data_IF_442868324310
#
_entry.id   IF_442868324310
#
_cell.length_a   1.000
_cell.length_b   1.000
_cell.length_c   1.000
_cell.angle_alpha   90.00
_cell.angle_beta   90.00
_cell.angle_gamma   90.00
#
_symmetry.space_group_name_H-M   'P 1'
#
loop_
_entity.id
_entity.type
_entity.pdbx_description
1 polymer ?
#
# COMPACT_ATOMS: atom_id res chain seq x y z
N UNK A 1 -17.40 10.87 -22.73
CA UNK A 1 -17.31 10.56 -22.02
C UNK A 1 -16.58 11.64 -20.76
N UNK A 2 -15.06 12.33 -21.29
CA UNK A 2 -14.42 12.80 -20.22
C UNK A 2 -15.05 14.10 -20.38
N UNK A 3 -15.60 14.63 -21.83
CA UNK A 3 -15.99 16.33 -21.92
C UNK A 3 -17.66 16.37 -20.73
N UNK A 4 -18.78 15.17 -21.00
CA UNK A 4 -19.79 15.57 -20.19
C UNK A 4 -19.36 15.22 -19.06
N UNK A 5 -18.49 14.40 -18.31
CA UNK A 5 -17.81 14.52 -17.20
C UNK A 5 -17.12 15.90 -16.50
N UNK A 6 -16.77 16.70 -17.48
CA UNK A 6 -16.38 17.41 -17.19
C UNK A 6 -17.06 19.17 -17.00
N UNK A 7 -18.50 18.71 -18.01
CA UNK A 7 -19.23 19.39 -18.08
C UNK A 7 -20.20 19.72 -16.87
N UNK A 8 -20.09 18.06 -15.98
CA UNK A 8 -21.46 17.87 -15.04
C UNK A 8 -20.69 18.35 -13.48
N UNK A 9 -19.45 18.45 -13.66
CA UNK A 9 -18.66 18.91 -12.45
C UNK A 9 -18.86 20.15 -12.55
N UNK A 10 -18.45 20.65 -13.71
CA UNK A 10 -18.72 22.40 -14.01
C UNK A 10 -20.37 22.86 -12.88
N UNK A 11 -21.23 22.14 -13.25
CA UNK A 11 -22.13 22.22 -12.74
C UNK A 11 -22.07 22.78 -11.03
N UNK A 12 -21.48 21.50 -10.38
CA UNK A 12 -21.24 21.39 -9.10
C UNK A 12 -19.82 22.65 -8.83
N UNK A 13 -19.62 23.53 -9.71
CA UNK A 13 -18.20 24.27 -9.35
C UNK A 13 -17.20 23.30 -9.03
N UNK A 14 -16.96 22.46 -9.28
CA UNK A 14 -15.43 21.56 -9.30
C UNK A 14 -14.82 21.40 -10.61
N UNK A 15 -13.79 21.27 -10.58
CA UNK A 15 -12.57 21.35 -11.42
C UNK A 15 -12.04 20.27 -11.60
N UNK A 16 -11.84 19.24 -12.35
CA UNK A 16 -10.57 18.01 -12.69
C UNK A 16 -9.51 18.54 -12.69
N UNK A 17 -8.63 17.87 -11.48
CA UNK A 17 -6.87 18.19 -11.51
C UNK A 17 -6.74 17.18 -13.03
N UNK A 18 -5.89 17.58 -13.77
CA UNK A 18 -5.60 17.35 -14.87
C UNK A 18 -4.34 16.39 -14.89
N UNK A 19 -3.48 16.54 -13.75
CA UNK A 19 -2.04 15.41 -13.10
C UNK A 19 -2.97 13.91 -12.88
N UNK A 20 -3.86 14.22 -12.28
CA UNK A 20 -4.36 13.25 -11.17
C UNK A 20 -5.48 12.65 -12.29
N UNK A 21 -6.13 12.16 -13.63
CA UNK A 21 -6.48 12.22 -14.53
C UNK A 21 -6.17 11.86 -15.82
N UNK A 22 -5.04 10.96 -15.85
CA UNK A 22 -4.63 10.17 -16.37
C UNK A 22 -5.23 8.95 -16.98
N UNK A 23 -5.19 8.64 -18.00
CA UNK A 23 -5.48 7.12 -18.53
C UNK A 23 -4.80 6.66 -19.36
N UNK A 24 -4.57 5.28 -18.50
CA UNK A 24 -3.30 4.54 -18.88
C UNK A 24 -3.69 3.20 -18.93
N UNK A 25 -3.38 2.65 -20.37
CA UNK A 25 -3.52 1.09 -20.26
C UNK A 25 -3.26 0.25 -19.10
N UNK A 26 -4.70 -0.57 -19.47
CA UNK A 26 -4.48 -1.36 -18.06
C UNK A 26 -3.57 -2.65 -17.58
N UNK A 27 -2.77 -2.75 -18.95
CA UNK A 27 -1.02 -3.52 -18.82
C UNK A 27 -0.08 -2.62 -17.40
N UNK A 28 -0.27 -1.43 -18.21
CA UNK A 28 0.46 -0.53 -17.35
C UNK A 28 0.35 -0.69 -15.95
N UNK A 29 -1.20 -0.48 -15.94
CA UNK A 29 -1.91 -0.19 -14.18
C UNK A 29 -1.37 1.14 -13.65
N UNK A 30 -2.08 1.49 -12.86
CA UNK A 30 -2.05 2.65 -12.10
C UNK A 30 -2.73 2.62 -10.82
N UNK A 31 -2.25 3.67 -9.56
CA UNK A 31 -2.80 3.46 -8.24
C UNK A 31 -3.82 3.82 -8.06
N UNK A 32 -4.42 3.21 -6.99
CA UNK A 32 -5.73 3.77 -6.59
C UNK A 32 -6.06 3.17 -5.46
N UNK A 33 -6.04 4.26 -4.45
CA UNK A 33 -6.66 4.09 -2.98
C UNK A 33 -5.41 3.35 -1.92
N UNK A 34 -4.21 3.74 -2.65
CA UNK A 34 -3.03 2.72 -1.51
C UNK A 34 -2.87 1.20 -2.49
N UNK A 35 -3.97 0.86 -3.49
CA UNK A 35 -3.42 0.00 -4.21
C UNK A 35 -2.41 -0.02 -5.53
N UNK A 36 -2.17 -1.22 -6.01
CA UNK A 36 -1.37 -0.89 -7.61
C UNK A 36 -2.22 -1.65 -8.30
N UNK A 37 -3.05 -1.19 -9.52
CA UNK A 37 -4.05 -2.34 -10.03
C UNK A 37 -3.69 -2.42 -11.68
N UNK A 38 -3.31 -3.42 -11.70
CA UNK A 38 -2.72 -3.88 -13.46
C UNK A 38 -2.69 -5.34 -13.96
N UNK A 39 -3.25 -5.22 -15.28
CA UNK A 39 -3.36 -6.83 -15.66
C UNK A 39 -2.18 -7.55 -15.62
N UNK A 40 -2.07 -8.47 -15.46
CA UNK A 40 -0.50 -9.48 -15.74
C UNK A 40 -1.38 -10.93 -16.20
N UNK A 41 -0.39 -11.68 -16.48
CA UNK A 41 -0.67 -12.74 -16.39
C UNK A 41 -0.94 -13.81 -15.40
N UNK A 42 -1.66 -14.68 -14.93
CA UNK A 42 -2.00 -15.44 -13.97
C UNK A 42 -0.53 -17.07 -14.45
N UNK A 43 -0.83 -17.67 -12.78
CA UNK A 43 0.06 -19.13 -13.04
C UNK A 43 -0.42 -20.03 -14.61
N UNK A 44 -1.89 -19.44 -15.13
CA UNK A 44 -2.66 -20.61 -15.52
C UNK A 44 -2.70 -19.97 -17.34
N UNK A 45 -1.88 -18.69 -16.86
CA UNK A 45 -1.63 -17.79 -18.53
C UNK A 45 -2.56 -17.11 -19.14
N UNK A 46 -4.04 -16.83 -18.35
CA UNK A 46 -4.80 -15.75 -18.69
C UNK A 46 -4.15 -14.54 -18.17
N UNK A 47 -4.71 -13.58 -18.76
CA UNK A 47 -4.59 -12.71 -18.69
C UNK A 47 -5.83 -11.57 -17.15
N UNK A 48 -5.43 -11.68 -16.66
CA UNK A 48 -6.57 -11.27 -15.16
C UNK A 48 -6.04 -9.57 -14.53
N UNK A 49 -6.75 -8.80 -13.93
CA UNK A 49 -6.42 -7.49 -12.99
C UNK A 49 -6.04 -8.14 -11.70
N UNK A 50 -4.91 -7.49 -11.33
CA UNK A 50 -4.43 -8.06 -10.07
C UNK A 50 -4.38 -7.01 -8.98
N UNK A 51 -5.11 -6.90 -8.01
CA UNK A 51 -4.87 -5.96 -7.00
C UNK A 51 -3.30 -6.54 -6.10
N UNK A 52 -2.90 -5.27 -5.98
CA UNK A 52 -1.42 -5.40 -5.63
C UNK A 52 -1.13 -4.11 -4.45
N UNK A 53 -0.28 -4.28 -3.34
CA UNK A 53 0.51 -3.84 -2.89
C UNK A 53 1.75 -2.71 -3.12
N UNK A 54 1.36 -1.40 -4.08
CA UNK A 54 2.38 -0.61 -4.21
C UNK A 54 4.03 -0.91 -3.48
N UNK A 55 4.76 -0.89 -4.06
CA UNK A 55 6.07 -0.92 -3.35
C UNK A 55 6.61 0.43 -2.47
N UNK A 56 6.03 1.77 -2.33
CA UNK A 56 6.10 2.29 -2.00
C UNK A 56 5.56 2.36 -1.06
N UNK A 57 4.04 1.88 -0.50
CA UNK A 57 3.50 1.46 0.64
C UNK A 57 4.14 0.52 1.49
N UNK A 58 5.05 -0.43 1.23
CA UNK A 58 6.04 -1.71 1.87
C UNK A 58 6.78 -0.72 2.67
N UNK A 59 7.86 0.00 1.53
CA UNK A 59 8.44 1.01 2.32
C UNK A 59 8.20 1.97 3.35
N UNK A 60 7.39 3.25 3.02
CA UNK A 60 6.70 3.65 4.19
C UNK A 60 6.27 3.12 5.54
N UNK A 61 5.55 1.89 5.21
CA UNK A 61 4.88 1.13 6.89
C UNK A 61 6.85 0.05 7.11
N UNK A 62 7.47 -0.16 6.30
CA UNK A 62 9.33 -0.44 6.95
C UNK A 62 9.85 0.93 7.81
N UNK A 63 9.74 1.71 6.90
CA UNK A 63 10.32 3.19 7.49
C UNK A 63 9.55 3.37 9.06
N UNK A 64 8.46 3.53 8.73
CA UNK A 64 7.97 3.56 10.08
C UNK A 64 8.37 2.81 11.70
N UNK A 65 7.98 1.49 11.18
CA UNK A 65 8.86 0.22 12.08
C UNK A 65 10.19 1.09 12.32
N UNK A 66 10.90 0.98 11.85
CA UNK A 66 12.25 1.31 11.51
C UNK A 66 11.92 2.41 12.63
N UNK A 67 11.30 3.23 12.49
CA UNK A 67 11.45 4.86 13.54
C UNK A 67 10.80 4.61 14.62
N UNK A 68 9.68 3.62 15.23
CA UNK A 68 9.46 2.79 16.22
C UNK A 68 10.83 2.41 16.92
N UNK A 69 11.70 1.38 16.06
CA UNK A 69 12.66 0.83 16.99
C UNK A 69 14.25 1.02 16.87
N UNK A 70 14.01 2.49 16.50
CA UNK A 70 15.61 3.30 16.59
C UNK A 70 15.99 3.23 17.99
N UNK A 71 17.37 3.33 18.51
CA UNK A 71 18.15 3.31 19.52
C UNK A 71 17.58 4.48 20.44
N UNK A 72 16.99 6.21 19.83
CA UNK A 72 16.83 6.76 20.83
C UNK A 72 15.31 6.24 21.58
N UNK A 73 14.82 5.51 20.86
CA UNK A 73 13.73 4.73 21.70
C UNK A 73 13.77 4.12 22.87
N UNK A 74 15.20 4.07 23.60
CA UNK A 74 15.47 2.73 24.46
C UNK A 74 14.75 3.08 26.24
N UNK A 75 14.47 4.33 25.97
CA UNK A 75 13.87 4.54 27.59
C UNK A 75 12.17 4.08 27.36
N UNK A 76 11.82 3.71 26.21
CA UNK A 76 10.67 2.71 26.38
C UNK A 76 10.36 1.69 26.69
N UNK A 77 9.75 1.08 27.37
CA UNK A 77 9.66 -0.30 27.77
C UNK A 77 9.21 -1.65 26.66
N UNK A 78 9.71 -2.48 26.59
CA UNK A 78 10.11 -3.48 25.52
C UNK A 78 8.24 -3.88 25.20
N UNK A 79 7.72 -3.74 26.26
CA UNK A 79 6.15 -4.09 26.26
C UNK A 79 5.41 -3.33 25.14
N UNK A 80 5.85 -2.27 25.91
CA UNK A 80 5.09 -0.76 25.43
C UNK A 80 5.85 -0.92 23.44
N UNK A 81 6.67 -1.26 23.43
CA UNK A 81 6.91 -1.03 21.84
C UNK A 81 6.34 -2.03 21.12
N UNK A 82 6.27 -3.25 21.62
CA UNK A 82 5.74 -4.57 21.08
C UNK A 82 4.29 -4.38 20.91
N UNK A 83 3.63 -3.63 22.19
CA UNK A 83 1.87 -3.34 21.06
C UNK A 83 1.78 -2.46 20.12
N UNK A 84 2.93 -1.27 20.49
CA UNK A 84 3.04 -0.45 19.38
C UNK A 84 2.96 -0.70 17.67
N UNK A 85 3.88 -1.73 17.78
CA UNK A 85 3.92 -2.31 17.26
C UNK A 85 2.98 -3.67 16.42
N UNK A 86 2.56 -4.04 16.92
CA UNK A 86 1.30 -4.76 17.03
C UNK A 86 0.53 -4.29 16.26
N UNK A 87 -0.11 -2.95 16.68
CA UNK A 87 -0.91 -2.32 16.19
C UNK A 87 -0.74 -1.88 14.62
N UNK A 88 0.58 -1.44 14.47
CA UNK A 88 0.83 -0.61 13.16
C UNK A 88 0.50 -1.54 12.26
N UNK A 89 1.15 -3.30 12.43
CA UNK A 89 1.30 -4.11 11.74
C UNK A 89 -0.21 -4.84 11.18
N UNK A 90 -0.91 -4.63 12.67
CA UNK A 90 -2.28 -5.25 12.72
C UNK A 90 -3.06 -4.31 11.96
N UNK A 91 -2.99 -3.14 12.04
CA UNK A 91 -3.89 -2.10 11.49
C UNK A 91 -3.30 -2.18 9.11
N UNK A 92 -1.92 -2.75 9.54
CA UNK A 92 -1.66 -2.15 8.30
C UNK A 92 -1.85 -3.49 7.36
N UNK A 93 -1.51 -4.64 7.52
CA UNK A 93 -2.40 -6.31 7.45
C UNK A 93 -3.15 -6.38 7.05
N UNK A 94 -4.48 -6.08 7.88
CA UNK A 94 -6.11 -5.91 7.53
C UNK A 94 -6.33 -5.03 6.47
N UNK A 95 -5.86 -3.51 6.13
CA UNK A 95 -5.86 -2.95 4.99
C UNK A 95 -5.69 -3.61 4.01
N UNK A 96 -4.69 -4.37 3.77
CA UNK A 96 -4.08 -5.06 2.76
C UNK A 96 -4.42 -6.78 2.32
N UNK A 97 -4.95 -7.36 3.41
CA UNK A 97 -5.12 -8.82 2.89
C UNK A 97 -5.99 -9.45 2.19
N UNK A 98 -6.77 -8.21 1.45
CA UNK A 98 -7.47 -8.95 0.06
C UNK A 98 -6.47 -8.49 -1.05
N UNK A 99 -5.29 -8.00 -0.87
CA UNK A 99 -4.63 -8.29 -2.10
C UNK A 99 -3.64 -9.76 -2.97
N UNK A 100 -3.69 -9.70 -3.88
CA UNK A 100 -3.66 -11.24 -4.42
C UNK A 100 -2.03 -11.56 -4.46
N UNK A 101 -1.14 -10.85 -3.51
CA UNK A 101 0.20 -11.74 -3.06
C UNK A 101 0.53 -11.53 -1.60
N UNK A 102 -0.78 -10.76 -0.45
CA UNK A 102 -0.84 -10.57 0.58
C UNK A 102 -0.27 -11.51 1.20
N UNK A 103 -0.29 -12.99 1.57
CA UNK A 103 0.55 -13.82 2.08
C UNK A 103 2.17 -13.56 1.51
N UNK A 104 2.70 -13.55 0.77
CA UNK A 104 4.19 -13.54 0.28
C UNK A 104 4.53 -12.20 0.59
N UNK A 105 3.42 -11.18 0.70
CA UNK A 105 4.37 -9.78 0.95
C UNK A 105 4.74 -9.21 2.36
N UNK A 106 3.46 -10.00 3.12
CA UNK A 106 3.36 -10.18 4.64
C UNK A 106 4.45 -11.07 5.53
N UNK A 107 4.78 -12.45 4.37
CA UNK A 107 6.12 -13.39 5.32
C UNK A 107 7.11 -12.25 5.01
N UNK A 108 7.52 -11.49 3.78
CA UNK A 108 8.73 -10.63 3.33
C UNK A 108 9.20 -9.36 4.54
N UNK A 109 7.93 -8.86 4.59
CA UNK A 109 7.71 -7.98 5.59
C UNK A 109 7.79 -8.30 7.59
N UNK A 110 7.46 -9.87 7.98
CA UNK A 110 7.63 -10.07 8.96
C UNK A 110 9.51 -10.49 9.36
N UNK A 111 9.94 -10.96 8.45
CA UNK A 111 11.56 -11.53 8.36
C UNK A 111 12.21 -10.00 8.19
N UNK A 112 11.71 -8.66 7.48
CA UNK A 112 12.81 -7.85 8.19
C UNK A 112 12.05 -6.91 9.54
N UNK A 113 11.00 -6.73 9.95
CA UNK A 113 10.54 -6.51 11.28
C UNK A 113 11.38 -6.99 12.15
N UNK A 114 11.55 -8.45 11.96
CA UNK A 114 12.22 -9.32 13.07
C UNK A 114 13.88 -9.00 12.93
N UNK A 115 14.52 -8.44 12.13
CA UNK A 115 15.82 -7.89 11.94
C UNK A 115 15.84 -6.79 12.60
N UNK A 116 14.76 -5.27 12.16
CA UNK A 116 14.57 -4.31 13.26
C UNK A 116 14.64 -4.40 14.55
N UNK A 117 14.09 -5.08 15.44
CA UNK A 117 13.96 -6.21 16.64
C UNK A 117 15.02 -6.48 17.14
N UNK A 118 15.49 -7.14 16.79
CA UNK A 118 16.95 -8.06 17.39
C UNK A 118 18.22 -7.47 17.06
N UNK A 119 18.07 -6.32 16.81
CA UNK A 119 19.00 -5.43 16.35
C UNK A 119 18.97 -3.61 16.80
#
# INVERSE_FOLDING_TARGET
MKEELFSFLGTLRLRLSKEKTAVTHVNDGFKFLGFWIRRSLTSKGRKSAKVLIPEEAKRKMLERIQHCTKPSTHQESVDTKILSLNRIIGGWCRYYQYTGKASSDFHKMRNKVYWYMAH
#
